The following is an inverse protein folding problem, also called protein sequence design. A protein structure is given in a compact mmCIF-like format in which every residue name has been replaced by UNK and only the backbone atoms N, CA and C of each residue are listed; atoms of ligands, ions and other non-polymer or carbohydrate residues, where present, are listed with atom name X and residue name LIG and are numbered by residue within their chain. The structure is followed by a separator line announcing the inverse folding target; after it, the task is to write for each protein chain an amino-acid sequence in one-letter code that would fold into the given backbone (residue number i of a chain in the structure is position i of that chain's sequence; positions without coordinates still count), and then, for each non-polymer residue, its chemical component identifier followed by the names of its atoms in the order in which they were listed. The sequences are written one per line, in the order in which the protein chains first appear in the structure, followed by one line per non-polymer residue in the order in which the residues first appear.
data_IF_043789000109
#
_entry.id   IF_043789000109
#
_cell.length_a   1.000
_cell.length_b   1.000
_cell.length_c   1.000
_cell.angle_alpha   90.00
_cell.angle_beta   90.00
_cell.angle_gamma   90.00
#
_symmetry.space_group_name_H-M   'P 1'
#
loop_
_entity.id
_entity.type
_entity.pdbx_description
1 polymer ?
#
# COMPACT_ATOMS: atom_id res chain seq x y z
N UNK A 1 16.21 -11.56 -10.14
CA UNK A 1 16.29 -12.12 -8.31
C UNK A 1 15.04 -11.54 -7.81
N UNK A 2 14.42 -12.51 -7.57
CA UNK A 2 12.72 -12.58 -7.01
C UNK A 2 12.99 -12.15 -4.96
N UNK A 3 14.54 -12.47 -4.59
CA UNK A 3 14.64 -12.30 -3.36
C UNK A 3 15.32 -10.92 -3.55
N UNK A 4 15.37 -10.01 -4.09
CA UNK A 4 15.42 -8.42 -3.55
C UNK A 4 14.38 -7.94 -3.32
N UNK A 5 14.86 -7.49 -1.90
CA UNK A 5 13.55 -6.73 -0.63
C UNK A 5 13.00 -5.63 -1.30
N UNK A 6 13.96 -4.57 -1.30
CA UNK A 6 13.51 -3.24 -1.40
C UNK A 6 12.80 -2.81 -2.71
N UNK A 7 11.47 -1.76 -2.71
CA UNK A 7 10.80 -1.91 -4.03
C UNK A 7 11.42 -0.75 -4.45
N UNK A 8 11.30 -0.96 -5.90
CA UNK A 8 11.62 -0.34 -7.89
C UNK A 8 10.92 1.02 -7.30
N UNK A 9 11.63 2.17 -7.75
CA UNK A 9 10.94 3.07 -8.90
C UNK A 9 11.19 2.92 -10.45
N UNK A 10 10.38 3.26 -10.92
CA UNK A 10 10.56 3.38 -12.35
C UNK A 10 10.01 5.07 -12.91
N UNK A 11 10.62 5.70 -14.04
CA UNK A 11 10.51 6.54 -14.25
C UNK A 11 10.59 6.75 -15.64
N UNK A 12 10.65 7.60 -16.43
CA UNK A 12 10.08 8.24 -18.01
C UNK A 12 9.49 10.16 -17.93
N UNK A 13 11.00 10.64 -18.63
CA UNK A 13 10.28 11.66 -19.10
C UNK A 13 9.98 12.09 -20.62
N UNK A 14 8.77 12.80 -20.85
CA UNK A 14 8.78 12.62 -22.73
C UNK A 14 7.64 14.30 -22.48
N UNK A 15 7.71 14.91 -23.44
CA UNK A 15 7.13 16.28 -24.10
C UNK A 15 5.70 15.71 -24.78
N UNK A 16 4.48 16.40 -24.28
CA UNK A 16 3.97 16.97 -24.95
C UNK A 16 3.75 18.12 -25.90
N UNK A 17 4.08 17.93 -27.14
CA UNK A 17 4.34 18.91 -27.99
C UNK A 17 3.05 20.16 -28.47
N UNK A 18 1.99 19.70 -28.34
CA UNK A 18 0.71 19.93 -28.77
C UNK A 18 -0.41 20.66 -27.29
N UNK A 19 -1.36 21.33 -27.64
CA UNK A 19 -2.10 21.38 -26.42
C UNK A 19 -3.46 19.95 -26.07
N UNK A 20 -3.06 19.26 -25.08
CA UNK A 20 -3.78 18.40 -24.51
C UNK A 20 -5.26 18.77 -24.48
N UNK A 21 -6.57 18.27 -25.23
CA UNK A 21 -7.37 17.88 -25.07
C UNK A 21 -8.26 16.67 -23.74
N UNK A 22 -7.45 15.45 -23.79
CA UNK A 22 -7.96 14.79 -22.96
C UNK A 22 -6.81 13.90 -22.74
N UNK A 23 -6.29 12.96 -21.49
CA UNK A 23 -5.43 12.22 -21.71
C UNK A 23 -5.90 11.02 -20.63
N UNK A 24 -5.44 9.77 -20.67
CA UNK A 24 -5.61 8.28 -20.17
C UNK A 24 -4.85 7.51 -20.05
N UNK A 25 -4.38 7.13 -18.77
CA UNK A 25 -3.27 6.31 -18.18
C UNK A 25 -4.33 4.97 -18.03
N UNK A 26 -3.80 3.65 -18.50
CA UNK A 26 -3.83 2.97 -18.15
C UNK A 26 -2.46 1.40 -17.95
N UNK A 27 -3.14 0.93 -16.85
CA UNK A 27 -2.03 0.48 -16.12
C UNK A 27 -2.21 -0.81 -15.63
N UNK A 28 -1.41 -1.93 -15.58
CA UNK A 28 -1.58 -3.26 -15.00
C UNK A 28 0.01 -3.72 -14.14
N UNK A 29 -0.13 -4.07 -12.99
CA UNK A 29 0.87 -5.31 -12.27
C UNK A 29 1.13 -6.22 -12.37
N UNK A 30 1.86 -7.04 -12.62
CA UNK A 30 2.15 -8.35 -11.50
C UNK A 30 2.67 -7.78 -10.24
N UNK A 31 1.77 -7.73 -9.32
CA UNK A 31 2.07 -7.29 -7.88
C UNK A 31 1.17 -5.94 -7.63
N UNK A 32 1.69 -4.59 -6.73
CA UNK A 32 1.23 -3.66 -7.09
C UNK A 32 1.53 -2.28 -7.50
N UNK A 33 1.33 -1.29 -7.66
CA UNK A 33 1.91 -0.15 -7.85
C UNK A 33 0.89 1.27 -7.41
N UNK A 34 2.18 2.14 -7.00
CA UNK A 34 0.91 3.47 -7.37
C UNK A 34 2.05 4.42 -8.38
N UNK A 35 0.96 5.06 -8.93
CA UNK A 35 1.53 5.98 -10.03
C UNK A 35 1.38 7.40 -9.82
N UNK A 36 2.54 8.30 -10.54
CA UNK A 36 2.72 9.74 -10.42
C UNK A 36 2.78 10.18 -11.37
N UNK A 37 2.19 11.68 -11.77
CA UNK A 37 2.21 12.23 -12.93
C UNK A 37 2.75 13.36 -12.39
N UNK A 38 4.06 14.35 -12.77
CA UNK A 38 4.41 15.40 -12.26
C UNK A 38 4.62 16.19 -10.80
N UNK A 39 5.11 14.66 -10.14
CA UNK A 39 5.18 14.91 -8.80
C UNK A 39 3.66 14.71 -8.03
N UNK A 40 2.64 14.54 -8.60
CA UNK A 40 1.40 13.93 -7.75
C UNK A 40 1.22 12.43 -8.18
N UNK A 41 0.36 12.04 -7.35
CA UNK A 41 -0.45 10.94 -7.16
C UNK A 41 -1.17 11.23 -8.20
N UNK A 42 -1.23 9.69 -8.75
CA UNK A 42 -2.65 9.69 -10.08
C UNK A 42 -3.72 8.99 -9.10
N UNK A 43 -5.09 9.44 -8.76
CA UNK A 43 -6.13 8.48 -7.85
C UNK A 43 -5.98 8.53 -6.81
N UNK A 44 -6.94 8.02 -5.83
CA UNK A 44 -6.74 7.43 -4.54
C UNK A 44 -7.06 5.97 -3.81
N UNK A 45 -6.47 5.48 -5.20
CA UNK A 45 -6.90 3.63 -4.68
C UNK A 45 -5.66 3.47 -4.32
N UNK A 46 -5.76 2.21 -3.17
CA UNK A 46 -4.88 1.74 -2.75
C UNK A 46 -4.50 -0.28 -3.20
N UNK A 47 -3.66 -0.38 -3.13
CA UNK A 47 -3.61 -1.99 -3.42
C UNK A 47 -3.79 -2.80 -4.78
N UNK A 48 -3.91 -1.55 -6.09
CA UNK A 48 -4.28 -2.16 -6.95
C UNK A 48 -2.72 -2.29 -7.89
N UNK A 49 -3.21 -3.35 -8.74
CA UNK A 49 -4.41 -3.67 -9.17
C UNK A 49 -5.04 -5.23 -8.56
N UNK A 50 -6.23 -5.17 -8.16
CA UNK A 50 -6.56 -6.25 -7.17
C UNK A 50 -6.02 -7.81 -7.53
N UNK A 51 -5.96 -8.97 -5.76
CA UNK A 51 -5.42 -9.96 -6.51
C UNK A 51 -6.36 -10.55 -7.72
N UNK A 52 -5.70 -11.29 -8.32
CA UNK A 52 -5.95 -12.52 -9.12
C UNK A 52 -4.89 -13.81 -9.49
N UNK A 53 -5.63 -14.79 -10.09
CA UNK A 53 -4.50 -16.01 -10.24
C UNK A 53 -3.49 -15.09 -11.34
N UNK A 54 -2.30 -15.06 -11.04
CA UNK A 54 -1.95 -13.84 -11.99
C UNK A 54 -1.35 -14.37 -13.35
N UNK A 55 -0.84 -15.83 -13.35
CA UNK A 55 -0.59 -16.45 -14.39
C UNK A 55 -1.91 -16.91 -15.45
N UNK A 56 -3.34 -16.79 -14.96
CA UNK A 56 -4.39 -16.63 -16.03
C UNK A 56 -4.91 -15.60 -16.44
N UNK A 57 -4.88 -14.77 -15.61
CA UNK A 57 -5.53 -12.88 -15.49
C UNK A 57 -4.94 -12.20 -14.76
N UNK A 58 -5.00 -10.55 -15.49
CA UNK A 58 -4.08 -9.74 -14.72
C UNK A 58 -5.47 -8.63 -14.59
N UNK A 59 -5.45 -7.42 -13.87
CA UNK A 59 -6.45 -6.64 -14.01
C UNK A 59 -5.55 -5.33 -14.08
N UNK A 60 -6.15 -4.62 -15.49
CA UNK A 60 -5.78 -3.01 -15.77
C UNK A 60 -6.08 -1.99 -14.99
N UNK A 61 -6.14 -1.11 -14.44
CA UNK A 61 -6.86 0.14 -14.18
C UNK A 61 -6.66 1.34 -15.25
N UNK A 62 -7.92 2.26 -15.45
CA UNK A 62 -7.54 3.54 -16.17
C UNK A 62 -8.05 4.62 -15.25
N UNK A 63 -7.05 5.72 -15.34
CA UNK A 63 -7.35 6.86 -14.72
C UNK A 63 -7.63 8.09 -15.95
N UNK A 64 -8.38 9.02 -15.75
CA UNK A 64 -7.85 10.61 -16.10
C UNK A 64 -7.06 11.09 -15.42
N UNK A 65 -5.77 11.73 -16.25
CA UNK A 65 -4.79 12.42 -16.12
C UNK A 65 -4.57 13.28 -16.80
N UNK A 66 -5.96 14.05 -17.62
CA UNK A 66 -5.92 15.34 -18.29
C UNK A 66 -5.49 16.55 -17.13
N UNK A 67 -5.75 16.42 -16.20
CA UNK A 67 -5.28 17.69 -15.39
C UNK A 67 -4.16 17.40 -14.88
N UNK A 68 -3.31 16.18 -14.46
CA UNK A 68 -2.25 15.93 -13.91
C UNK A 68 -0.85 16.41 -15.16
N UNK A 69 -1.22 16.41 -16.46
CA UNK A 69 -0.14 16.54 -17.56
C UNK A 69 -0.25 18.28 -17.83
N UNK A 70 1.04 18.57 -18.61
CA UNK A 70 1.23 19.81 -18.87
C UNK A 70 1.60 20.56 -20.10
N UNK A 71 1.53 21.01 -21.23
CA UNK A 71 2.24 21.33 -22.59
C UNK A 71 3.86 21.27 -22.06
N UNK A 72 4.35 20.39 -22.70
CA UNK A 72 6.12 20.56 -22.59
C UNK A 72 5.85 19.04 -21.90
N UNK A 73 7.23 19.49 -21.12
CA UNK A 73 8.09 18.23 -20.48
C UNK A 73 7.38 17.64 -19.27
N UNK A 74 6.90 16.17 -18.83
CA UNK A 74 6.22 16.50 -18.08
C UNK A 74 7.05 14.85 -17.80
N UNK A 75 6.64 13.90 -16.66
CA UNK A 75 7.12 13.41 -15.66
C UNK A 75 6.50 11.80 -15.74
N UNK A 76 6.80 11.00 -15.81
CA UNK A 76 6.09 9.38 -15.30
C UNK A 76 6.38 9.33 -13.98
N UNK A 77 6.35 8.58 -12.46
CA UNK A 77 6.79 7.74 -12.07
C UNK A 77 5.67 6.88 -11.35
N UNK A 78 6.60 5.23 -11.10
CA UNK A 78 5.61 4.08 -10.70
C UNK A 78 6.13 3.61 -9.92
N UNK A 79 5.91 3.31 -8.44
CA UNK A 79 6.29 1.90 -7.32
C UNK A 79 5.92 1.32 -7.50
N UNK A 80 6.48 -0.32 -7.22
CA UNK A 80 6.06 -1.14 -7.51
C UNK A 80 5.97 -1.73 -6.09
N UNK A 81 5.19 -2.60 -5.89
CA UNK A 81 5.13 -3.17 -4.16
C UNK A 81 4.99 -5.12 -4.95
N UNK A 82 5.03 -5.97 -3.91
CA UNK A 82 5.35 -7.10 -4.02
C UNK A 82 4.31 -7.83 -4.26
N UNK A 83 2.92 -7.34 -3.45
CA UNK A 83 1.83 -7.65 -3.27
C UNK A 83 1.35 -9.07 -3.18
N UNK A 84 0.59 -10.03 -3.60
CA UNK A 84 0.56 -11.63 -3.29
C UNK A 84 1.12 -12.04 -5.03
N UNK A 85 1.94 -11.38 -6.01
CA UNK A 85 2.54 -11.68 -6.75
C UNK A 85 3.96 -12.47 -6.50
N UNK A 86 4.88 -11.38 -5.62
CA UNK A 86 6.09 -11.69 -5.45
C UNK A 86 6.31 -11.80 -3.68
N UNK A 87 5.41 -12.61 -3.19
CA UNK A 87 4.79 -12.66 -1.71
C UNK A 87 6.63 -13.26 -1.21
N UNK A 88 6.61 -12.41 0.01
CA UNK A 88 7.97 -12.44 0.47
C UNK A 88 8.50 -13.40 1.62
N UNK A 89 7.26 -13.23 2.49
CA UNK A 89 7.09 -14.14 3.94
C UNK A 89 6.55 -15.04 3.73
N UNK A 90 7.33 -16.18 4.47
CA UNK A 90 6.34 -17.62 4.65
C UNK A 90 5.46 -17.75 5.62
N UNK A 91 4.75 -18.65 4.90
CA UNK A 91 3.26 -18.57 5.52
C UNK A 91 2.90 -20.22 5.51
N UNK A 92 2.24 -20.40 6.07
CA UNK A 92 1.31 -21.91 5.93
C UNK A 92 0.93 -22.20 4.68
N UNK A 93 0.77 -21.27 3.80
CA UNK A 93 -0.39 -21.37 2.66
C UNK A 93 0.67 -21.33 1.00
N UNK A 94 1.89 -21.42 1.66
CA UNK A 94 3.21 -21.25 0.63
C UNK A 94 2.85 -20.41 -0.37
N UNK A 95 2.78 -19.12 -0.06
CA UNK A 95 2.48 -18.12 -1.54
C UNK A 95 3.59 -17.68 -1.74
N UNK A 96 4.83 -17.81 -1.26
CA UNK A 96 6.14 -17.74 -1.58
C UNK A 96 6.17 -18.58 -2.67
N UNK A 97 5.84 -19.66 -3.07
CA UNK A 97 6.75 -20.67 -3.74
C UNK A 97 5.20 -21.12 -4.79
N UNK A 98 4.43 -19.93 -4.73
CA UNK A 98 3.03 -19.80 -5.72
C UNK A 98 3.41 -19.68 -7.20
N UNK A 99 3.08 -20.85 -8.77
CA UNK A 99 3.39 -20.93 -9.31
C UNK A 99 4.04 -19.63 -10.35
N UNK A 100 3.33 -18.81 -9.92
CA UNK A 100 3.25 -17.68 -10.89
C UNK A 100 4.24 -16.49 -10.29
N UNK A 101 4.43 -16.78 -9.25
CA UNK A 101 5.93 -15.61 -8.46
C UNK A 101 6.82 -15.69 -9.22
N UNK A 102 7.11 -14.03 -9.47
CA UNK A 102 8.41 -13.47 -9.74
C UNK A 102 8.96 -11.90 -9.51
N UNK A 103 9.44 -11.56 -9.51
CA UNK A 103 9.46 -10.21 -9.29
C UNK A 103 8.65 -9.09 -9.66
N UNK A 104 7.86 -8.39 -9.46
CA UNK A 104 7.06 -7.00 -9.80
C UNK A 104 7.05 -6.29 -10.93
N UNK A 105 6.37 -6.28 -11.96
CA UNK A 105 6.37 -5.89 -13.33
C UNK A 105 5.57 -5.03 -13.47
N UNK A 106 5.20 -4.08 -14.39
CA UNK A 106 4.29 -3.00 -14.79
C UNK A 106 4.21 -3.05 -16.06
N UNK A 107 2.83 -2.85 -16.90
CA UNK A 107 2.85 -2.36 -17.74
C UNK A 107 1.49 -1.30 -18.41
N UNK A 108 2.14 -0.37 -18.97
CA UNK A 108 0.89 0.89 -19.29
C UNK A 108 0.93 1.72 -20.68
N UNK A 109 0.51 2.00 -21.04
CA UNK A 109 -0.22 3.22 -21.55
C UNK A 109 -0.32 4.73 -21.12
N UNK A 110 0.00 5.57 -21.19
CA UNK A 110 -0.62 6.88 -21.68
C UNK A 110 -0.90 7.12 -22.85
N UNK A 111 -2.70 7.42 -22.83
CA UNK A 111 -2.79 8.04 -24.45
C UNK A 111 -3.30 9.24 -24.14
N UNK A 112 -2.41 10.08 -25.19
CA UNK A 112 -3.16 11.51 -25.17
C UNK A 112 -3.76 12.02 -26.28
N UNK A 113 -4.81 12.77 -25.83
CA UNK A 113 -5.44 13.21 -27.17
C UNK A 113 -5.49 15.07 -27.69
N UNK A 114 -5.06 15.42 -28.51
CA UNK A 114 -4.80 17.09 -28.58
C UNK A 114 -5.71 17.44 -29.39
N UNK A 115 -5.93 18.73 -29.69
CA UNK A 115 -6.84 19.65 -29.62
C UNK A 115 -7.11 19.37 -31.05
N UNK A 116 -6.16 19.50 -31.87
CA UNK A 116 -5.96 18.84 -33.31
C UNK A 116 -6.39 17.40 -33.65
N UNK A 117 -7.17 16.54 -32.97
CA UNK A 117 -7.48 15.53 -32.92
C UNK A 117 -6.56 14.25 -33.51
N UNK A 118 -5.41 14.55 -33.38
CA UNK A 118 -3.79 13.67 -33.16
C UNK A 118 -3.76 13.07 -31.88
N UNK A 119 -3.65 11.72 -31.91
CA UNK A 119 -3.18 10.76 -30.87
C UNK A 119 -1.44 10.64 -30.90
N UNK A 120 -1.22 10.44 -28.98
CA UNK A 120 0.15 9.98 -28.84
C UNK A 120 0.00 8.97 -27.48
N UNK A 121 0.87 7.99 -27.41
CA UNK A 121 1.16 7.05 -26.94
C UNK A 121 2.13 6.92 -26.57
N UNK A 122 2.66 7.04 -24.32
CA UNK A 122 3.94 6.46 -24.10
C UNK A 122 3.66 5.71 -23.43
N UNK A 123 4.25 4.41 -23.61
CA UNK A 123 3.93 3.52 -23.40
C UNK A 123 5.48 3.24 -22.19
N UNK A 124 5.45 2.16 -21.89
CA UNK A 124 6.50 1.21 -20.93
C UNK A 124 7.67 0.63 -21.62
N UNK A 125 8.57 1.19 -21.53
CA UNK A 125 9.34 -0.02 -22.76
C UNK A 125 11.10 0.47 -22.29
N UNK A 126 12.04 0.14 -22.63
CA UNK A 126 13.48 0.58 -22.50
C UNK A 126 13.89 2.20 -22.54
N UNK A 127 13.18 2.90 -22.68
CA UNK A 127 13.73 4.25 -22.29
C UNK A 127 13.14 4.40 -21.10
N UNK A 128 12.37 3.90 -20.09
CA UNK A 128 12.65 3.92 -18.79
C UNK A 128 13.67 3.77 -18.08
N UNK A 129 14.03 4.38 -17.48
CA UNK A 129 15.02 4.19 -16.17
C UNK A 129 14.64 3.72 -14.58
N UNK A 130 15.05 2.82 -13.87
CA UNK A 130 14.86 2.73 -12.48
C UNK A 130 15.86 2.40 -11.56
N UNK A 131 15.45 2.83 -10.58
CA UNK A 131 16.36 2.58 -9.25
C UNK A 131 15.56 2.33 -7.75
N UNK A 132 16.47 1.75 -7.15
CA UNK A 132 15.41 0.92 -5.57
C UNK A 132 15.15 2.84 -5.29
N UNK A 133 13.76 2.25 -4.26
CA UNK A 133 13.55 3.41 -3.36
C UNK A 133 13.63 3.15 -2.13
N UNK A 134 12.76 4.22 -1.09
CA UNK A 134 13.25 4.17 0.86
C UNK A 134 12.41 2.90 1.21
N UNK A 135 11.47 2.41 0.13
CA UNK A 135 10.54 1.33 1.22
C UNK A 135 11.65 -0.40 0.90
N UNK A 136 12.51 -0.28 1.74
CA UNK A 136 13.32 -1.77 1.61
C UNK A 136 12.73 -3.03 1.86
N UNK A 137 11.75 -2.99 2.53
CA UNK A 137 10.72 -4.28 2.37
C UNK A 137 9.19 -4.01 2.22
N UNK A 138 8.67 -5.01 1.74
CA UNK A 138 7.24 -4.80 1.58
C UNK A 138 6.85 -6.03 1.53
N UNK A 139 5.79 -6.75 2.56
CA UNK A 139 4.75 -7.92 2.29
C UNK A 139 3.38 -7.03 2.49
N UNK A 140 2.15 -7.87 1.65
CA UNK A 140 1.04 -7.42 2.25
C UNK A 140 0.57 -8.68 3.83
N UNK A 141 1.25 -9.73 3.48
CA UNK A 141 1.18 -10.53 4.91
C UNK A 141 1.74 -9.59 5.94
N UNK A 142 3.12 -9.27 6.41
CA UNK A 142 3.66 -8.55 6.97
C UNK A 142 3.59 -7.36 7.21
N UNK A 143 4.32 -6.59 6.57
CA UNK A 143 4.39 -5.65 6.83
C UNK A 143 5.25 -4.52 5.93
N UNK A 144 5.28 -3.26 6.27
CA UNK A 144 6.37 -2.37 5.21
C UNK A 144 7.32 -1.84 5.68
N UNK A 145 8.95 -1.97 5.30
CA UNK A 145 9.90 -0.97 6.50
C UNK A 145 10.53 -0.09 5.89
N UNK A 146 10.64 1.31 5.93
CA UNK A 146 11.18 2.30 5.22
C UNK A 146 12.53 3.06 5.42
N UNK A 147 13.35 3.31 4.97
CA UNK A 147 14.65 4.14 5.18
C UNK A 147 14.28 5.49 4.45
N UNK A 148 14.00 6.48 5.12
CA UNK A 148 13.93 7.93 5.04
C UNK A 148 14.82 8.45 4.51
N UNK A 149 16.10 7.74 5.02
CA UNK A 149 17.60 8.33 4.14
C UNK A 149 17.92 8.19 2.70
N UNK A 150 17.29 7.50 2.55
CA UNK A 150 16.87 6.74 1.04
C UNK A 150 16.10 8.00 -0.20
N UNK A 151 15.62 8.77 0.52
CA UNK A 151 14.74 9.61 -0.22
C UNK A 151 15.45 10.26 -1.67
N UNK A 152 14.82 9.98 -2.41
CA UNK A 152 14.84 10.72 -3.94
C UNK A 152 13.92 12.17 -4.02
N UNK A 153 14.26 12.99 -3.05
CA UNK A 153 12.76 14.03 -3.32
C UNK A 153 12.98 14.41 -4.59
N UNK A 154 11.67 14.37 -5.52
CA UNK A 154 11.25 15.12 -6.35
C UNK A 154 11.85 13.49 -7.66
N UNK A 155 12.01 12.53 -7.45
CA UNK A 155 12.26 11.68 -8.52
C UNK A 155 10.85 11.75 -9.57
N UNK A 156 10.10 11.88 -9.03
CA UNK A 156 9.09 11.70 -10.24
C UNK A 156 8.47 12.90 -10.98
N UNK A 157 9.13 14.38 -10.60
CA UNK A 157 9.32 15.47 -11.50
C UNK A 157 10.43 15.48 -12.60
N UNK A 158 10.30 16.69 -13.66
CA UNK A 158 10.23 17.08 -14.69
C UNK A 158 11.87 17.22 -14.39
N UNK A 159 12.42 17.78 -12.88
CA UNK A 159 13.54 18.12 -12.97
C UNK A 159 14.60 17.46 -12.43
N UNK A 160 14.24 16.40 -12.33
CA UNK A 160 14.83 15.15 -11.51
C UNK A 160 16.59 14.80 -12.16
N UNK A 161 17.70 15.12 -11.43
CA UNK A 161 18.44 14.22 -12.62
C UNK A 161 18.83 12.89 -11.96
N UNK A 162 17.83 12.00 -13.08
CA UNK A 162 18.28 10.64 -12.98
C UNK A 162 19.36 10.03 -14.14
N UNK A 163 20.44 10.68 -14.44
CA UNK A 163 21.39 10.16 -14.94
C UNK A 163 22.21 8.63 -14.30
N UNK A 164 22.38 8.79 -12.47
CA UNK A 164 22.72 7.85 -11.75
C UNK A 164 21.97 5.95 -11.80
N UNK A 165 20.42 6.04 -12.64
CA UNK A 165 19.53 5.60 -12.55
C UNK A 165 20.20 4.30 -13.84
N UNK A 166 19.30 3.64 -13.48
CA UNK A 166 19.58 2.13 -14.07
C UNK A 166 18.57 1.95 -15.33
N UNK A 167 19.34 1.23 -16.59
CA UNK A 167 18.37 1.25 -17.72
C UNK A 167 16.89 -0.35 -17.00
N UNK A 168 15.61 0.36 -17.59
CA UNK A 168 14.76 -0.96 -17.24
C UNK A 168 15.09 -1.99 -18.14
N UNK A 169 14.83 -3.26 -17.85
CA UNK A 169 14.95 -5.11 -18.44
C UNK A 169 13.47 -5.46 -18.82
N UNK A 170 13.06 -6.20 -19.82
CA UNK A 170 11.83 -6.44 -19.85
C UNK A 170 11.90 -7.68 -19.09
N UNK A 171 10.86 -8.26 -19.15
CA UNK A 171 10.55 -9.49 -18.25
C UNK A 171 8.79 -10.13 -18.81
N UNK A 172 8.95 -11.21 -19.24
CA UNK A 172 7.66 -11.79 -19.73
C UNK A 172 6.33 -11.45 -18.60
N UNK A 173 5.56 -11.10 -19.64
CA UNK A 173 4.21 -10.87 -18.71
C UNK A 173 3.64 -12.16 -18.31
N UNK A 174 3.35 -11.90 -16.90
CA UNK A 174 2.84 -12.86 -16.13
C UNK A 174 1.36 -13.60 -16.64
N UNK A 175 0.74 -12.98 -17.48
CA UNK A 175 -0.48 -13.52 -18.69
C UNK A 175 -0.67 -12.70 -19.70
N UNK A 176 -1.02 -13.04 -20.70
CA UNK A 176 -1.42 -12.26 -21.94
C UNK A 176 -2.97 -11.90 -21.53
N UNK A 177 -3.58 -12.50 -20.94
CA UNK A 177 -5.38 -11.86 -20.89
C UNK A 177 -5.50 -10.96 -19.68
N UNK A 178 -5.18 -10.00 -20.05
CA UNK A 178 -5.42 -8.76 -19.37
C UNK A 178 -6.89 -7.72 -19.87
N UNK A 179 -7.27 -7.61 -18.12
CA UNK A 179 -8.84 -7.13 -18.33
C UNK A 179 -9.27 -6.18 -17.49
N UNK A 180 -10.09 -5.05 -17.89
CA UNK A 180 -10.34 -4.29 -16.72
C UNK A 180 -10.45 -4.73 -15.37
N UNK A 181 -10.05 -3.83 -14.88
CA UNK A 181 -10.76 -3.79 -13.02
C UNK A 181 -12.14 -3.26 -13.20
N UNK A 182 -13.29 -3.71 -12.88
CA UNK A 182 -15.08 -3.95 -12.84
C UNK A 182 -14.51 -3.99 -11.64
N UNK A 183 -15.01 -3.55 -10.49
CA UNK A 183 -14.47 -3.52 -9.18
C UNK A 183 -14.34 -1.97 -8.35
N UNK A 184 -15.24 -2.03 -7.70
CA UNK A 184 -15.16 -0.77 -6.49
C UNK A 184 -13.22 -1.02 -5.81
N UNK A 185 -12.85 0.13 -5.93
CA UNK A 185 -11.61 0.25 -5.29
C UNK A 185 -11.40 0.49 -3.92
N UNK A 186 -9.75 -0.65 -3.61
CA UNK A 186 -9.82 -0.08 -2.67
C UNK A 186 -9.16 0.92 -2.34
N UNK A 187 -9.46 2.04 -1.19
CA UNK A 187 -9.21 3.36 -0.80
C UNK A 187 -9.12 3.16 1.00
N UNK A 188 -8.44 4.55 1.02
CA UNK A 188 -8.70 4.88 2.69
C UNK A 188 -10.27 5.19 2.93
N UNK A 189 -10.94 5.00 3.15
CA UNK A 189 -12.84 5.08 3.19
C UNK A 189 -12.67 5.92 4.13
N UNK A 190 -12.14 5.73 5.73
CA UNK A 190 -12.30 6.56 6.72
C UNK A 190 -11.09 6.90 7.54
N UNK A 191 -10.68 8.07 7.73
CA UNK A 191 -9.51 8.58 8.97
C UNK A 191 -10.31 8.07 10.37
N UNK A 192 -9.55 7.51 11.19
CA UNK A 192 -9.48 7.25 12.86
C UNK A 192 -8.27 7.85 13.19
N UNK A 193 -8.66 9.18 14.27
CA UNK A 193 -8.14 9.46 15.07
C UNK A 193 -7.85 8.52 16.10
N UNK A 194 -7.12 8.44 16.68
CA UNK A 194 -6.35 7.69 17.94
C UNK A 194 -7.60 8.15 18.93
N UNK A 195 -8.14 7.45 19.85
CA UNK A 195 -9.10 7.65 20.86
C UNK A 195 -8.04 7.83 21.97
N UNK A 196 -7.25 7.03 22.47
CA UNK A 196 -6.00 7.47 23.55
C UNK A 196 -4.77 7.00 23.31
N UNK A 197 -4.01 7.34 24.26
CA UNK A 197 -2.43 7.14 24.08
C UNK A 197 -1.91 6.35 25.75
N UNK A 198 -1.19 5.72 25.57
CA UNK A 198 -0.59 5.12 27.04
C UNK A 198 0.91 5.06 26.83
N UNK A 199 1.57 5.81 27.79
CA UNK A 199 3.15 5.62 27.50
C UNK A 199 3.42 5.22 28.60
N UNK A 200 4.17 3.62 28.12
CA UNK A 200 4.64 3.00 29.29
C UNK A 200 6.69 3.85 29.62
N UNK A 201 7.38 4.22 28.95
CA UNK A 201 8.09 4.92 29.12
C UNK A 201 8.66 5.58 27.82
N UNK A 202 9.65 6.46 27.89
CA UNK A 202 9.93 7.66 26.96
C UNK A 202 10.11 7.09 25.78
N UNK A 203 10.28 5.24 25.27
CA UNK A 203 10.63 4.82 24.26
C UNK A 203 9.26 3.92 23.87
N UNK A 204 8.36 3.72 24.42
CA UNK A 204 7.43 2.77 23.99
C UNK A 204 6.01 3.64 24.61
N UNK A 205 5.08 3.31 23.70
CA UNK A 205 3.68 3.69 23.55
C UNK A 205 2.65 2.60 22.71
N UNK A 206 1.46 2.92 23.37
CA UNK A 206 0.60 2.29 22.68
C UNK A 206 -0.30 3.36 22.24
N UNK A 207 -0.75 3.35 21.23
CA UNK A 207 -2.33 4.01 20.20
C UNK A 207 -3.68 3.01 20.60
N UNK A 208 -4.92 3.18 20.93
CA UNK A 208 -5.84 2.90 20.88
C UNK A 208 -6.84 3.93 19.72
N UNK A 209 -7.15 2.97 18.85
CA UNK A 209 -8.35 3.64 18.05
C UNK A 209 -9.55 3.80 18.21
N UNK A 210 -9.89 2.77 19.08
CA UNK A 210 -11.05 2.85 20.09
C UNK A 210 -11.99 1.40 19.06
N UNK A 211 -11.55 1.47 18.29
CA UNK A 211 -12.31 -0.12 17.07
C UNK A 211 -11.49 -1.02 16.77
N UNK A 212 -11.46 -2.06 16.39
CA UNK A 212 -10.47 -2.55 15.26
C UNK A 212 -10.65 -2.51 13.80
N UNK A 213 -10.15 -2.42 13.13
CA UNK A 213 -9.92 -2.12 11.61
C UNK A 213 -9.03 -2.47 10.30
N UNK A 214 -9.59 -2.85 9.37
CA UNK A 214 -8.51 -2.65 8.35
C UNK A 214 -7.85 -2.01 7.56
N UNK A 215 -6.97 -2.00 7.50
CA UNK A 215 -5.68 -0.90 6.53
C UNK A 215 -4.77 -0.68 7.34
N UNK A 216 -4.74 0.40 7.71
CA UNK A 216 -2.91 1.19 7.86
C UNK A 216 -2.89 1.93 8.88
N UNK A 217 -2.12 2.55 9.38
CA UNK A 217 -1.66 3.59 10.48
C UNK A 217 -0.57 4.77 9.34
N UNK A 218 -1.45 5.90 9.96
CA UNK A 218 -0.36 6.95 9.21
C UNK A 218 0.37 7.56 10.76
N UNK A 219 1.85 7.50 10.84
CA UNK A 219 2.10 7.81 11.87
C UNK A 219 3.28 9.57 11.45
N UNK A 220 2.93 10.53 12.33
CA UNK A 220 3.85 11.61 12.03
C UNK A 220 5.01 11.91 12.99
N UNK A 221 6.12 12.00 13.02
CA UNK A 221 7.48 11.98 13.88
C UNK A 221 8.56 13.31 13.26
N UNK A 222 9.21 13.38 14.34
CA UNK A 222 10.38 14.47 14.05
C UNK A 222 10.91 14.23 15.48
N UNK A 223 12.53 13.97 14.61
CA UNK A 223 13.16 13.04 15.14
C UNK A 223 14.92 12.75 14.65
N UNK A 224 15.70 12.58 15.43
CA UNK A 224 17.08 12.40 15.07
C UNK A 224 17.52 11.45 13.40
N UNK A 225 18.22 11.58 13.06
CA UNK A 225 19.18 10.86 11.68
C UNK A 225 18.72 9.34 12.20
N UNK A 226 18.76 8.34 12.04
CA UNK A 226 18.91 6.89 11.91
C UNK A 226 17.78 6.07 13.43
N UNK A 227 16.98 6.56 13.53
CA UNK A 227 16.07 6.73 14.78
C UNK A 227 15.35 5.38 13.84
N UNK A 228 15.12 4.32 14.87
CA UNK A 228 14.14 3.21 14.29
C UNK A 228 13.08 3.31 14.98
N UNK A 229 11.42 2.74 14.44
CA UNK A 229 10.57 3.17 14.95
C UNK A 229 9.67 2.19 14.44
N UNK A 230 9.51 1.24 15.24
CA UNK A 230 8.60 -0.14 14.78
C UNK A 230 7.03 0.40 15.76
N UNK A 231 6.29 -0.01 14.20
CA UNK A 231 4.68 -0.03 14.46
C UNK A 231 4.06 -1.03 15.06
N UNK A 232 4.04 -2.00 15.99
CA UNK A 232 3.72 -3.22 16.27
C UNK A 232 1.91 -3.59 15.61
N UNK A 233 0.92 -3.69 15.38
CA UNK A 233 -0.10 -3.67 14.94
C UNK A 233 -1.13 -4.82 15.79
N UNK A 234 -2.29 -4.89 16.44
CA UNK A 234 -2.67 -6.10 17.48
C UNK A 234 -3.90 -5.49 17.56
N UNK A 235 -4.86 -6.96 17.08
CA UNK A 235 -6.77 -7.05 17.76
C UNK A 235 -6.63 -6.63 19.29
N UNK A 236 -5.32 -7.65 20.07
CA UNK A 236 -5.87 -7.94 21.54
C UNK A 236 -4.49 -6.73 22.56
N UNK A 237 -4.86 -6.83 23.44
CA UNK A 237 -3.77 -6.81 24.43
C UNK A 237 -3.59 -7.80 25.41
N UNK A 238 -2.70 -7.64 26.21
CA UNK A 238 -2.20 -8.40 27.25
C UNK A 238 -2.81 -7.93 28.64
N UNK A 239 -2.86 -8.76 29.31
CA UNK A 239 -3.73 -7.80 30.77
C UNK A 239 -2.52 -6.89 31.44
N UNK A 240 -1.06 -6.28 31.28
CA UNK A 240 -0.62 -5.41 31.52
C UNK A 240 -0.50 -4.15 30.56
N UNK A 241 -1.61 -4.29 29.88
CA UNK A 241 -1.97 -3.42 28.55
C UNK A 241 -1.28 -3.60 27.38
N UNK A 242 0.33 -4.17 27.16
CA UNK A 242 1.22 -4.22 25.97
C UNK A 242 0.19 -5.43 25.17
N UNK A 243 0.98 -4.91 23.62
CA UNK A 243 -0.10 -5.21 22.76
C UNK A 243 0.72 -6.74 22.65
N UNK A 244 -0.98 -8.26 22.08
CA UNK A 244 -0.74 -9.38 22.28
C UNK A 244 -1.19 -9.50 20.70
N UNK A 245 0.10 -10.49 20.24
CA UNK A 245 -0.02 -11.02 19.08
C UNK A 245 -0.30 -12.36 18.46
N UNK A 246 -0.22 -12.98 20.07
CA UNK A 246 -1.03 -14.49 19.97
C UNK A 246 -1.82 -14.64 19.11
N UNK A 247 -2.98 -14.25 19.20
CA UNK A 247 -4.03 -15.12 18.48
C UNK A 247 -4.37 -14.45 16.63
N UNK A 248 -3.15 -14.25 16.13
CA UNK A 248 -2.86 -13.22 14.70
C UNK A 248 -1.78 -14.44 14.25
N UNK A 249 -0.52 -14.63 15.09
CA UNK A 249 0.65 -15.20 14.16
C UNK A 249 0.75 -16.48 13.86
N UNK A 250 -0.51 -17.01 14.36
CA UNK A 250 0.07 -18.56 14.46
C UNK A 250 0.11 -19.21 13.01
N UNK A 251 0.12 -18.66 11.86
CA UNK A 251 0.18 -18.58 10.39
C UNK A 251 1.58 -18.45 9.88
N UNK A 252 1.70 -17.05 10.63
CA UNK A 252 2.98 -17.24 10.24
C UNK A 252 4.49 -18.06 10.73
N UNK A 253 5.78 -18.27 9.66
CA UNK A 253 6.82 -18.91 9.55
C UNK A 253 7.93 -18.44 9.65
N UNK A 254 8.54 -17.55 10.00
CA UNK A 254 9.47 -17.04 9.63
C UNK A 254 10.58 -17.65 10.34
N UNK A 255 11.56 -16.85 8.86
CA UNK A 255 13.09 -17.75 8.99
C UNK A 255 13.89 -16.68 9.37
N UNK A 256 13.71 -15.73 9.37
CA UNK A 256 14.63 -15.02 9.84
C UNK A 256 13.68 -13.81 11.18
N UNK A 257 14.48 -13.15 11.93
CA UNK A 257 13.97 -11.97 12.42
C UNK A 257 13.77 -10.19 11.32
N UNK A 258 13.80 -10.54 10.45
CA UNK A 258 13.64 -9.50 9.51
C UNK A 258 12.46 -8.67 9.01
N UNK A 259 11.17 -10.02 9.09
CA UNK A 259 10.07 -8.80 8.75
C UNK A 259 8.98 -9.50 9.88
N UNK A 260 9.40 -8.81 10.86
CA UNK A 260 8.49 -9.52 12.39
C UNK A 260 6.95 -9.52 11.77
N UNK A 261 5.88 -10.01 11.91
CA UNK A 261 4.40 -10.23 11.93
C UNK A 261 3.83 -8.51 11.97
N UNK A 262 2.83 -8.10 11.18
CA UNK A 262 2.58 -6.80 11.25
C UNK A 262 3.14 -5.82 11.91
N UNK A 263 4.68 -6.16 11.88
CA UNK A 263 5.45 -4.10 12.45
C UNK A 263 5.96 -3.63 11.19
N UNK A 264 5.60 -2.56 11.02
CA UNK A 264 6.21 -1.32 9.81
C UNK A 264 7.40 -1.15 10.59
N UNK A 265 8.26 -1.12 9.90
CA UNK A 265 9.66 -0.19 10.71
C UNK A 265 9.82 1.07 9.61
N UNK A 266 10.41 1.78 10.48
CA UNK A 266 10.74 3.27 10.17
C UNK A 266 11.82 3.68 10.51
N UNK A 267 13.01 3.99 9.29
CA UNK A 267 14.11 4.73 9.82
C UNK A 267 14.38 6.29 9.44
N UNK A 268 14.50 7.41 10.42
CA UNK A 268 14.00 8.63 10.24
C UNK A 268 15.27 8.96 9.94
N UNK A 269 15.19 10.26 8.77
CA UNK A 269 16.26 11.18 7.63
C UNK A 269 16.74 12.15 9.30
N UNK A 270 16.08 12.35 10.07
CA UNK A 270 16.34 13.58 10.78
C UNK A 270 16.35 15.02 10.49
N UNK A 271 15.83 15.28 8.99
CA UNK A 271 15.27 16.62 8.24
C UNK A 271 13.86 17.02 8.48
N UNK A 272 13.54 17.19 10.03
CA UNK A 272 12.41 17.74 10.65
C UNK A 272 11.56 16.74 10.65
N UNK A 273 10.10 17.15 10.30
CA UNK A 273 8.52 16.62 10.43
C UNK A 273 8.61 15.18 9.26
N UNK A 274 8.49 14.40 9.39
CA UNK A 274 8.44 12.91 9.00
C UNK A 274 7.00 12.58 8.93
N UNK A 275 6.27 12.33 7.87
CA UNK A 275 5.01 11.31 7.78
C UNK A 275 5.00 9.95 7.34
N UNK A 276 5.02 8.78 7.36
CA UNK A 276 5.01 7.04 7.48
C UNK A 276 3.11 7.27 7.07
N UNK A 277 2.82 6.28 5.84
CA UNK A 277 2.11 5.85 5.87
C UNK A 277 2.15 4.54 4.92
N UNK A 278 1.68 2.78 5.21
CA UNK A 278 2.98 2.04 4.41
C UNK A 278 2.05 2.22 2.88
N UNK A 279 2.65 1.90 1.58
CA UNK A 279 2.12 1.79 0.17
C UNK A 279 1.21 0.54 0.27
N UNK A 280 2.50 -0.69 0.26
CA UNK A 280 2.50 -1.84 -0.37
C UNK A 280 1.29 -3.04 0.85
N UNK A 281 0.46 -2.59 1.80
CA UNK A 281 0.25 -3.58 3.00
C UNK A 281 -0.98 -2.87 3.22
N UNK A 282 -1.68 -3.74 4.37
CA UNK A 282 -2.94 -3.61 5.15
C UNK A 282 -2.52 -4.58 6.05
N UNK A 283 -3.32 -4.41 7.16
CA UNK A 283 -3.42 -5.31 8.41
C UNK A 283 -5.31 -4.67 9.24
N UNK A 284 -5.15 -5.68 10.43
CA UNK A 284 -6.71 -5.94 10.96
C UNK A 284 -5.93 -5.77 12.66
N UNK A 285 -6.46 -4.10 13.40
CA UNK A 285 -5.67 -3.94 14.62
C UNK A 285 -6.79 -2.72 14.71
N UNK A 286 -6.54 -2.94 16.39
CA UNK A 286 -7.07 -1.68 17.23
C UNK A 286 -6.29 -1.02 17.77
N UNK A 287 -5.22 -1.29 18.11
CA UNK A 287 -4.21 -1.20 18.70
C UNK A 287 -2.82 -1.04 18.10
N UNK A 288 -1.71 0.29 18.30
CA UNK A 288 -0.56 0.42 17.76
C UNK A 288 0.39 0.34 19.14
N UNK A 289 1.48 -0.31 19.12
CA UNK A 289 2.53 -0.44 20.05
C UNK A 289 3.30 -0.02 19.23
N UNK A 290 3.87 1.16 19.36
CA UNK A 290 5.06 1.96 19.42
C UNK A 290 6.17 1.95 19.69
N UNK A 291 7.32 1.17 19.56
CA UNK A 291 8.66 1.05 20.22
C UNK A 291 9.68 2.03 19.14
N UNK A 292 10.42 2.34 20.14
CA UNK A 292 11.41 3.76 19.43
C UNK A 292 13.23 3.21 19.86
N UNK A 293 13.94 3.26 19.03
CA UNK A 293 15.40 3.05 19.37
C UNK A 293 15.63 4.49 20.20
N UNK A 294 15.68 5.54 20.33
CA UNK A 294 15.60 6.89 20.76
C UNK A 294 14.83 7.19 21.03
N UNK A 295 14.65 7.96 22.76
CA UNK A 295 13.68 8.66 23.35
C UNK A 295 12.63 9.60 22.03
N UNK A 296 11.27 10.03 21.99
CA UNK A 296 10.96 10.72 21.40
C UNK A 296 9.33 10.94 22.52
N UNK A 297 8.56 12.21 22.27
CA UNK A 297 7.64 12.85 22.76
C UNK A 297 6.32 12.19 21.86
N UNK A 298 5.85 11.31 21.70
CA UNK A 298 4.31 10.63 20.88
C UNK A 298 3.30 11.40 21.80
N UNK A 299 2.68 12.06 20.98
CA UNK A 299 1.31 12.94 21.39
C UNK A 299 0.03 11.65 20.62
N UNK A 300 -1.08 12.06 20.85
CA UNK A 300 -1.93 10.80 20.35
C UNK A 300 -2.55 11.37 19.06
N UNK A 301 -2.23 12.61 19.00
CA UNK A 301 -2.40 13.29 17.31
C UNK A 301 -1.54 13.12 16.01
N UNK A 302 -0.58 12.19 16.96
CA UNK A 302 1.08 11.42 15.90
C UNK A 302 0.40 10.59 15.21
N UNK A 303 -0.74 9.63 15.47
CA UNK A 303 -1.32 8.45 14.83
C UNK A 303 -2.41 8.18 14.38
N UNK A 304 -2.94 8.27 13.26
CA UNK A 304 -4.07 8.13 13.19
C UNK A 304 -4.37 6.74 12.29
N UNK A 305 -5.27 5.89 12.15
CA UNK A 305 -5.48 4.90 11.19
C UNK A 305 -6.53 5.05 10.02
N UNK A 306 -6.52 4.08 9.15
CA UNK A 306 -7.26 4.63 8.05
C UNK A 306 -7.90 2.77 8.02
N UNK A 307 -9.26 3.35 7.62
CA UNK A 307 -10.33 1.95 7.59
C UNK A 307 -10.16 2.12 5.76
N UNK A 308 -9.55 0.77 5.37
CA UNK A 308 -9.43 0.42 4.27
C UNK A 308 -10.37 -0.30 4.11
N UNK A 309 -10.84 -0.56 2.73
CA UNK A 309 -11.67 -1.70 1.96
C UNK A 309 -12.13 -1.42 0.58
N UNK A 310 -12.46 -2.23 -0.02
CA UNK A 310 -13.03 -1.64 -1.31
C UNK A 310 -14.44 -0.92 -1.08
N UNK A 311 -14.49 -0.08 -1.95
CA UNK A 311 -15.11 1.34 -1.28
C UNK A 311 -16.74 1.35 -2.10
N UNK A 312 -17.37 0.32 -1.37
CA UNK A 312 -18.68 -0.03 -2.00
C UNK A 312 -19.54 0.91 -1.68
N UNK A 313 -20.42 1.14 -2.12
CA UNK A 313 -21.78 1.95 -1.70
C UNK A 313 -22.86 1.53 -0.73
N UNK A 314 -22.64 2.23 0.11
CA UNK A 314 -23.92 1.81 1.28
C UNK A 314 -25.23 1.26 0.46
N UNK A 315 -25.76 -0.02 0.51
CA UNK A 315 -27.30 -0.25 0.11
C UNK A 315 -28.31 -0.31 0.68
N UNK A 316 -28.15 0.00 2.08
CA UNK A 316 -28.68 0.17 2.96
C UNK A 316 -28.37 0.38 4.62
N UNK A 317 -29.40 0.54 5.64
CA UNK A 317 -29.46 0.65 7.01
C UNK A 317 -30.25 0.10 7.86
N UNK A 318 -30.03 -0.01 9.00
CA UNK A 318 -30.75 -0.77 10.05
C UNK A 318 -30.64 -0.13 11.33
N UNK A 319 -31.83 0.55 11.91
CA UNK A 319 -32.14 1.31 12.91
C UNK A 319 -33.38 0.59 13.36
N UNK A 320 -32.64 0.06 14.71
CA UNK A 320 -33.71 -0.32 16.08
C UNK A 320 -34.03 -0.14 17.77
N UNK A 321 -34.83 0.44 17.72
CA UNK A 321 -34.78 0.86 19.68
C UNK A 321 -34.09 0.37 20.43
N UNK A 322 -33.96 -0.68 19.87
CA UNK A 322 -32.86 -1.73 21.10
C UNK A 322 -31.52 -1.57 20.58
N UNK A 323 -30.76 -0.82 21.17
CA UNK A 323 -29.59 -0.73 21.43
C UNK A 323 -28.37 -1.69 20.68
N UNK A 324 -28.62 -2.81 22.02
CA UNK A 324 -27.73 -3.75 21.12
C UNK A 324 -27.57 -4.38 19.37
N UNK A 325 -28.99 -4.15 19.13
CA UNK A 325 -29.24 -4.59 17.70
C UNK A 325 -28.69 -3.95 16.49
N UNK A 326 -28.66 -2.55 17.41
CA UNK A 326 -28.23 -1.40 16.62
C UNK A 326 -26.44 -1.47 16.61
N UNK A 327 -25.58 -2.61 17.74
CA UNK A 327 -24.46 -2.45 17.80
C UNK A 327 -23.78 -3.80 17.28
N UNK A 328 -24.79 -4.98 17.26
CA UNK A 328 -24.74 -6.14 16.29
C UNK A 328 -24.39 -5.65 15.04
N UNK A 329 -25.67 -4.66 14.58
CA UNK A 329 -25.29 -4.44 12.68
C UNK A 329 -24.07 -4.04 12.77
N UNK A 330 -23.67 -3.03 13.26
CA UNK A 330 -22.41 -2.09 13.51
C UNK A 330 -21.24 -2.79 13.23
N UNK A 331 -21.22 -3.85 14.35
CA UNK A 331 -20.03 -5.21 14.22
C UNK A 331 -19.46 -5.80 13.08
N UNK A 332 -21.27 -6.19 12.55
CA UNK A 332 -21.14 -7.23 11.50
C UNK A 332 -20.93 -6.40 10.14
N UNK A 333 -21.27 -4.88 10.31
CA UNK A 333 -21.09 -4.06 8.65
C UNK A 333 -19.40 -3.91 8.84
N UNK A 334 -18.89 -3.21 10.03
CA UNK A 334 -17.65 -3.22 9.87
C UNK A 334 -16.28 -4.80 9.98
N UNK A 335 -17.20 -5.71 10.22
CA UNK A 335 -16.29 -7.26 9.92
C UNK A 335 -16.40 -7.51 8.76
N UNK A 336 -17.24 -7.25 7.90
CA UNK A 336 -17.55 -7.36 6.63
C UNK A 336 -17.05 -6.53 5.75
N UNK A 337 -16.83 -5.28 5.55
CA UNK A 337 -16.20 -4.37 5.05
C UNK A 337 -14.33 -4.44 5.31
N UNK A 338 -14.53 -4.93 6.49
CA UNK A 338 -12.74 -5.34 6.84
C UNK A 338 -12.37 -6.34 6.39
N UNK A 339 -12.89 -7.26 5.19
CA UNK A 339 -13.03 -7.92 4.76
C UNK A 339 -13.38 -8.18 3.35
N UNK A 340 -12.92 -6.99 3.07
CA UNK A 340 -13.52 -6.43 1.50
C UNK A 340 -12.53 -5.69 0.82
N UNK A 341 -11.51 -7.03 0.40
CA UNK A 341 -10.20 -6.01 -0.52
C UNK A 341 -10.39 -6.17 -1.78
N UNK A 342 -11.12 -5.79 -2.61
CA UNK A 342 -11.24 -6.46 -4.19
C UNK A 342 -11.91 -7.78 -4.24
N UNK A 343 -11.57 -8.85 -3.30
CA UNK A 343 -11.87 -10.02 -2.91
C UNK A 343 -12.23 -10.39 -1.38
N UNK A 344 -13.67 -11.27 -1.13
CA UNK A 344 -13.87 -11.51 0.28
C UNK A 344 -12.59 -11.81 0.73
N UNK A 345 -12.06 -12.33 1.78
CA UNK A 345 -11.37 -12.73 2.78
C UNK A 345 -12.32 -12.89 4.08
N UNK A 346 -11.69 -14.08 4.82
CA UNK A 346 -12.10 -14.74 5.55
C UNK A 346 -11.64 -13.85 7.18
N UNK A 347 -10.51 -13.17 7.22
CA UNK A 347 -10.03 -12.12 7.95
C UNK A 347 -8.84 -10.99 7.51
N UNK A 348 -8.83 -9.94 7.76
CA UNK A 348 -7.84 -8.78 7.29
C UNK A 348 -6.21 -9.45 8.26
N UNK A 349 -6.22 -9.91 8.92
CA UNK A 349 -5.53 -9.85 9.97
C UNK A 349 -4.22 -10.91 9.54
N UNK A 350 -5.00 -12.16 9.77
CA UNK A 350 -3.99 -13.61 10.13
C UNK A 350 -3.40 -14.06 8.69
N UNK A 351 -4.70 -14.48 7.79
CA UNK A 351 -4.62 -15.30 6.80
C UNK A 351 -4.93 -14.17 5.11
N UNK A 352 -5.83 -13.58 5.24
CA UNK A 352 -6.27 -12.79 4.22
C UNK A 352 -6.67 -13.46 2.66
N UNK A 353 -7.36 -14.80 2.85
CA UNK A 353 -7.47 -15.31 2.03
C UNK A 353 -9.09 -16.23 1.34
N UNK A 354 -9.20 -15.77 0.32
CA UNK A 354 -10.58 -15.93 -0.45
C UNK A 354 -11.09 -17.27 0.00
N UNK A 355 -11.47 -17.17 1.10
CA UNK A 355 -12.22 -18.86 1.56
C UNK A 355 -14.01 -18.66 1.04
N UNK A 356 -13.76 -19.57 0.03
CA UNK A 356 -14.88 -20.17 -0.24
C UNK A 356 -16.61 -20.42 0.51
N UNK A 357 -16.07 -20.99 1.57
CA UNK A 357 -17.17 -21.51 2.51
C UNK A 357 -17.65 -20.11 2.76
N UNK A 358 -16.96 -19.26 3.56
CA UNK A 358 -17.02 -17.63 4.52
C UNK A 358 -17.28 -17.00 3.59
N UNK A 359 -17.48 -16.88 2.00
CA UNK A 359 -17.94 -15.87 1.06
C UNK A 359 -19.22 -16.67 0.73
N UNK A 360 -19.73 -17.88 0.70
CA UNK A 360 -21.40 -18.00 0.43
C UNK A 360 -22.10 -18.10 1.55
#
# INVERSE_FOLDING_TARGET
NINLKPAPYFRKQFEAKKKIKSARAYITAGGLYELSLNGDRVGNHRMDPTYTRFDRRNLYVTYDVTRHLQNGKNAIGVTLGNGWYNHQSTAVWDFEKAPWRNRPTFCMDLRITYIDGTVEVIKSGKDWKTDLSPIIFNSIYTAEHYDARLEQSGWNTTNFDDSKWKRVIYRSAPSQNVVAQALHPVRNVEEIKAKSIRKFNDTTYLFDLGRNISGVSKITLNGQTGTVVRLKHVERLYANGRADMSNIDVHYRPTDDKDPFQTDIIILNGKGKQSFMPHFNYKGFQYVEVSLSKPLDLKKEDLVGYFMHSDVPIAGSVNASDTLINKIYYATNNSYLSNLFGYPTDCPQREKNGWTGDAA
#
